data_IF_364836845275
#
_entry.id   IF_364836845275
#
_cell.length_a   1.000
_cell.length_b   1.000
_cell.length_c   1.000
_cell.angle_alpha   90.00
_cell.angle_beta   90.00
_cell.angle_gamma   90.00
#
_symmetry.space_group_name_H-M   'P 1'
#
loop_
_entity.id
_entity.type
_entity.pdbx_description
1 polymer ?
#
# COMPACT_ATOMS: atom_id res chain seq x y z
N UNK A 1 14.30 -1.27 10.83
CA UNK A 1 13.06 -1.98 11.90
C UNK A 1 12.48 -2.20 11.81
N UNK A 2 11.53 -3.35 12.14
CA UNK A 2 10.51 -3.97 11.98
C UNK A 2 9.63 -3.32 12.79
N UNK A 3 8.24 -2.72 11.83
CA UNK A 3 7.07 -1.63 12.48
C UNK A 3 5.54 -2.78 12.60
N UNK A 4 5.50 -2.45 13.82
CA UNK A 4 3.54 -3.10 14.22
C UNK A 4 3.35 -2.28 13.08
N UNK A 5 2.09 -3.79 12.77
CA UNK A 5 1.22 -3.35 12.04
C UNK A 5 -0.36 -3.11 12.81
N UNK A 6 -0.94 -2.14 12.23
CA UNK A 6 -2.13 -1.88 13.12
C UNK A 6 -3.26 -2.52 12.27
N UNK A 7 -4.43 -3.21 12.97
CA UNK A 7 -5.37 -4.07 12.85
C UNK A 7 -6.83 -2.99 12.52
N UNK A 8 -7.49 -3.55 12.37
CA UNK A 8 -8.79 -3.47 11.69
C UNK A 8 -9.38 -2.52 13.41
N UNK A 9 -10.00 -1.70 13.20
CA UNK A 9 -11.20 -0.90 14.46
C UNK A 9 -9.50 -0.11 14.91
N UNK A 10 -8.57 0.10 14.85
CA UNK A 10 -7.55 1.24 15.13
C UNK A 10 -8.09 2.51 14.40
N UNK A 11 -7.99 3.72 15.13
CA UNK A 11 -8.50 4.47 14.99
C UNK A 11 -7.81 5.56 13.63
N UNK A 12 -6.72 5.20 13.56
CA UNK A 12 -5.32 5.75 12.77
C UNK A 12 -5.97 5.26 11.16
N UNK A 13 -6.17 3.82 11.06
CA UNK A 13 -6.49 3.30 9.99
C UNK A 13 -7.91 4.36 8.87
N UNK A 14 -8.62 5.04 9.67
CA UNK A 14 -10.16 5.68 9.17
C UNK A 14 -9.80 7.34 8.74
N UNK A 15 -8.53 7.66 9.92
CA UNK A 15 -7.95 8.96 9.50
C UNK A 15 -7.65 9.37 8.43
N UNK A 16 -8.19 10.61 8.13
CA UNK A 16 -7.75 10.95 6.51
C UNK A 16 -6.10 11.73 6.85
N UNK A 17 -5.42 11.38 5.76
CA UNK A 17 -4.14 11.33 5.82
C UNK A 17 -3.45 12.65 5.56
N UNK A 18 -2.40 13.08 5.42
CA UNK A 18 -1.90 14.66 5.51
C UNK A 18 -1.03 14.08 4.12
N UNK A 19 -0.81 15.24 3.69
CA UNK A 19 0.37 15.03 2.66
C UNK A 19 1.90 15.17 3.11
N UNK A 20 2.48 14.68 2.58
CA UNK A 20 4.19 14.68 3.08
C UNK A 20 4.52 16.20 2.40
N UNK A 21 5.78 16.53 3.34
CA UNK A 21 6.44 17.60 2.84
C UNK A 21 8.20 16.76 3.23
N UNK A 22 8.58 17.52 2.14
CA UNK A 22 10.28 17.06 1.99
C UNK A 22 10.73 17.33 3.74
N UNK A 23 10.71 18.29 4.62
CA UNK A 23 10.72 19.03 5.29
C UNK A 23 10.22 18.11 7.08
N UNK A 24 9.07 17.31 6.39
CA UNK A 24 8.29 17.10 7.84
C UNK A 24 8.48 15.66 8.57
N UNK A 25 9.44 14.81 7.80
CA UNK A 25 9.91 13.61 8.47
C UNK A 25 10.86 12.90 7.46
N UNK A 26 11.96 12.15 8.24
CA UNK A 26 12.79 11.37 7.74
C UNK A 26 12.05 10.32 6.66
N UNK A 27 11.70 10.72 5.81
CA UNK A 27 11.23 9.41 4.52
C UNK A 27 12.45 8.38 4.29
N UNK A 28 13.53 8.90 4.15
CA UNK A 28 14.17 7.34 4.11
C UNK A 28 14.40 6.15 5.14
N UNK A 29 14.75 7.04 6.28
CA UNK A 29 14.44 6.05 7.33
C UNK A 29 12.89 5.22 7.08
N UNK A 30 12.02 6.13 6.84
CA UNK A 30 10.32 5.43 7.25
C UNK A 30 10.54 4.16 6.12
N UNK A 31 10.97 4.70 4.87
CA UNK A 31 10.68 3.76 3.86
C UNK A 31 11.33 2.60 3.90
N UNK A 32 12.70 2.77 4.30
CA UNK A 32 13.64 1.44 4.81
C UNK A 32 12.98 0.18 5.82
N UNK A 33 12.01 0.89 6.71
CA UNK A 33 11.26 0.26 7.90
C UNK A 33 10.25 -0.22 7.47
N UNK A 34 9.12 0.27 6.44
CA UNK A 34 8.36 -0.27 5.56
C UNK A 34 8.84 -1.62 4.66
N UNK A 35 9.73 -1.35 4.02
CA UNK A 35 10.05 -2.23 3.30
C UNK A 35 10.49 -3.67 4.11
N UNK A 36 11.26 -3.65 5.05
CA UNK A 36 11.78 -4.90 5.86
C UNK A 36 10.21 -5.19 6.48
N UNK A 37 9.24 -4.08 7.30
CA UNK A 37 7.88 -4.54 7.94
C UNK A 37 7.04 -5.64 6.65
N UNK A 38 7.32 -5.06 5.07
CA UNK A 38 6.41 -5.67 4.54
C UNK A 38 6.87 -7.44 3.96
N UNK A 39 8.18 -6.88 4.19
CA UNK A 39 8.99 -8.50 3.42
C UNK A 39 8.77 -9.62 4.70
N UNK A 40 8.57 -9.15 6.11
CA UNK A 40 8.25 -10.26 7.27
C UNK A 40 6.88 -10.63 7.16
N UNK A 41 6.04 -9.46 6.83
CA UNK A 41 4.85 -9.77 6.69
C UNK A 41 4.10 -10.66 5.78
N UNK A 42 5.49 -10.77 4.58
CA UNK A 42 4.88 -11.19 3.29
C UNK A 42 3.81 -10.78 2.56
N UNK A 43 3.43 -9.67 2.92
CA UNK A 43 2.24 -8.88 1.94
C UNK A 43 3.45 -8.23 0.31
N UNK A 44 2.13 -7.91 0.15
CA UNK A 44 2.48 -7.24 -1.13
C UNK A 44 2.53 -5.23 -1.33
N UNK A 45 2.04 -5.11 -0.40
CA UNK A 45 1.71 -4.11 -0.57
C UNK A 45 1.49 -3.18 1.54
N UNK A 46 1.63 -1.82 1.40
CA UNK A 46 1.43 -1.40 2.82
C UNK A 46 1.76 0.15 2.61
N UNK A 47 0.49 0.58 3.62
CA UNK A 47 0.07 2.18 3.48
C UNK A 47 0.88 2.59 4.87
N UNK A 48 1.17 3.76 4.72
CA UNK A 48 1.82 4.20 6.03
C UNK A 48 0.77 4.59 7.43
N UNK A 49 -0.75 4.55 7.09
CA UNK A 49 -1.27 4.66 7.96
C UNK A 49 -1.66 3.22 8.64
N UNK A 50 -1.10 2.27 8.01
CA UNK A 50 -1.20 0.13 8.60
C UNK A 50 0.61 0.19 9.15
N UNK A 51 1.02 1.36 9.99
CA UNK A 51 2.16 1.28 10.72
C UNK A 51 1.72 2.72 11.77
N UNK A 52 0.77 2.95 11.95
CA UNK A 52 0.30 4.12 12.84
C UNK A 52 0.41 5.39 12.32
N UNK A 53 0.62 5.96 11.02
CA UNK A 53 1.20 7.26 10.51
C UNK A 53 0.30 7.48 9.07
N UNK A 54 -0.32 8.61 10.05
CA UNK A 54 -1.45 9.33 9.31
C UNK A 54 -0.77 10.76 7.82
N UNK A 55 -0.44 9.70 6.86
CA UNK A 55 0.11 10.28 6.11
C UNK A 55 0.21 9.58 4.43
N UNK A 56 0.38 10.28 3.70
CA UNK A 56 -0.46 10.13 2.11
C UNK A 56 1.03 9.48 1.48
N UNK A 57 1.19 7.81 2.23
CA UNK A 57 2.02 7.00 1.36
C UNK A 57 1.78 5.70 1.53
N UNK A 58 2.24 4.93 0.57
CA UNK A 58 2.42 3.63 0.07
C UNK A 58 3.01 3.09 -0.42
N UNK A 59 3.86 1.95 -0.51
CA UNK A 59 4.88 0.85 -1.32
C UNK A 59 3.98 -0.07 -1.79
N UNK A 60 4.53 -0.67 -2.56
CA UNK A 60 3.76 -1.96 -3.75
C UNK A 60 4.89 -2.74 -3.79
N UNK A 61 5.05 -4.01 -3.17
CA UNK A 61 5.96 -5.46 -3.98
C UNK A 61 4.87 -6.21 -5.06
N UNK A 62 5.49 -6.20 -6.62
CA UNK A 62 4.46 -7.10 -6.87
C UNK A 62 5.16 -8.05 -7.48
N UNK A 63 6.65 -8.75 -7.05
CA UNK A 63 7.46 -9.55 -7.32
C UNK A 63 6.95 -11.26 -7.68
N UNK A 64 6.13 -11.23 -6.33
CA UNK A 64 5.35 -12.45 -6.41
C UNK A 64 3.96 -12.58 -7.19
N UNK A 65 3.98 -11.43 -7.88
CA UNK A 65 3.17 -11.66 -8.91
C UNK A 65 3.42 -11.71 -10.50
N UNK A 66 4.63 -12.08 -10.51
CA UNK A 66 5.28 -12.13 -11.57
C UNK A 66 5.56 -13.47 -12.44
N UNK A 67 4.78 -14.53 -11.47
CA UNK A 67 4.43 -15.82 -12.05
C UNK A 67 3.24 -15.95 -13.25
N UNK A 68 2.37 -14.99 -12.60
CA UNK A 68 1.01 -15.21 -13.54
C UNK A 68 0.87 -13.80 -14.64
N UNK A 69 1.51 -13.04 -13.35
CA UNK A 69 1.99 -11.48 -14.30
C UNK A 69 3.67 -11.04 -14.45
N UNK A 70 4.06 -11.89 -15.60
CA UNK A 70 5.55 -11.17 -15.70
C UNK A 70 6.10 -9.67 -16.05
N UNK A 71 5.01 -8.80 -15.97
CA UNK A 71 5.06 -7.49 -16.28
C UNK A 71 5.27 -7.37 -14.85
N UNK A 72 4.81 -7.86 -13.33
CA UNK A 72 5.38 -7.38 -12.18
C UNK A 72 6.32 -7.74 -11.55
N UNK A 73 7.71 -8.46 -12.53
CA UNK A 73 8.82 -9.00 -11.75
C UNK A 73 9.78 -8.05 -11.21
N UNK A 74 9.74 -6.85 -11.97
CA UNK A 74 10.39 -6.30 -11.21
C UNK A 74 10.23 -4.95 -10.09
N UNK A 75 8.52 -5.30 -10.56
CA UNK A 75 7.26 -3.83 -9.71
C UNK A 75 8.00 -4.03 -8.69
N UNK A 76 8.86 -2.74 -7.31
CA UNK A 76 9.15 -2.29 -6.34
C UNK A 76 8.78 -1.07 -6.62
N UNK A 77 7.81 -0.10 -6.03
CA UNK A 77 7.72 1.80 -6.02
C UNK A 77 6.67 2.01 -4.70
N UNK A 78 7.52 3.47 -4.69
CA UNK A 78 6.83 3.78 -3.82
C UNK A 78 5.97 4.87 -4.15
N UNK A 79 5.04 5.30 -3.49
CA UNK A 79 3.68 6.07 -3.82
C UNK A 79 3.89 7.39 -2.67
N UNK A 80 4.26 8.40 -3.49
CA UNK A 80 3.99 9.76 -1.98
C UNK A 80 2.97 10.43 -2.53
N UNK A 81 2.25 10.80 -2.06
CA UNK A 81 1.34 11.67 -1.93
C UNK A 81 -0.03 11.56 -3.06
N UNK A 82 -0.36 10.19 -3.33
CA UNK A 82 -1.18 9.33 -4.43
C UNK A 82 -2.54 10.36 -4.26
N UNK A 83 -2.72 10.05 -5.90
CA UNK A 83 -4.44 10.78 -5.86
C UNK A 83 -4.66 9.54 -7.23
N UNK A 84 -6.23 9.53 -6.53
CA UNK A 84 -6.64 8.80 -7.97
C UNK A 84 -7.38 9.34 -8.71
N UNK A 85 -6.87 9.64 -9.80
CA UNK A 85 -7.57 10.90 -11.46
C UNK A 85 -8.67 10.04 -12.45
N UNK A 86 -8.04 9.00 -12.61
CA UNK A 86 -9.18 8.16 -13.12
C UNK A 86 -9.03 6.69 -12.94
N UNK A 87 -10.54 6.08 -13.11
CA UNK A 87 -10.62 4.78 -13.02
C UNK A 87 -11.36 4.39 -14.31
N UNK A 88 -11.43 2.67 -14.13
CA UNK A 88 -12.36 2.38 -16.00
C UNK A 88 -14.11 2.32 -15.43
N UNK A 89 -14.41 2.04 -16.21
CA UNK A 89 -15.51 1.71 -16.43
C UNK A 89 -15.51 0.11 -15.65
N UNK A 90 -14.89 -0.48 -16.73
CA UNK A 90 -14.82 -1.85 -16.42
C UNK A 90 -14.45 -2.63 -15.00
N UNK A 91 -14.97 -3.33 -14.72
CA UNK A 91 -14.68 -4.25 -13.29
C UNK A 91 -13.95 -5.39 -13.35
N UNK A 92 -13.21 -5.81 -12.16
CA UNK A 92 -12.78 -7.27 -12.13
C UNK A 92 -13.14 -6.92 -10.65
N UNK A 93 -13.22 -8.58 -10.31
CA UNK A 93 -13.11 -9.42 -8.83
C UNK A 93 -11.99 -10.28 -8.88
N UNK A 94 -11.39 -10.10 -7.45
CA UNK A 94 -10.36 -10.57 -7.33
C UNK A 94 -10.82 -11.02 -5.72
N UNK A 95 -10.03 -12.26 -4.99
CA UNK A 95 -10.10 -12.63 -3.84
C UNK A 95 -8.82 -11.37 -3.17
N UNK A 96 -9.06 -10.78 -2.17
CA UNK A 96 -8.19 -9.86 -1.26
C UNK A 96 -8.04 -10.46 0.07
N UNK A 97 -7.14 -9.84 0.25
CA UNK A 97 -6.71 -9.66 1.76
C UNK A 97 -5.92 -8.61 2.21
N UNK A 98 -5.54 -8.15 3.24
CA UNK A 98 -5.06 -7.17 4.09
C UNK A 98 -4.34 -7.75 5.34
N UNK A 99 -3.24 -7.26 5.33
CA UNK A 99 -2.41 -7.03 6.79
C UNK A 99 -2.99 -6.77 7.77
N UNK A 100 -3.55 -5.95 7.94
CA UNK A 100 -4.74 -5.00 9.14
C UNK A 100 -5.60 -5.80 9.09
N UNK A 101 -6.24 -6.80 8.45
CA UNK A 101 -7.05 -8.07 8.66
C UNK A 101 -6.33 -9.55 8.17
N UNK A 102 -5.99 -9.53 9.19
CA UNK A 102 -4.80 -11.09 9.28
C UNK A 102 -6.27 -12.03 9.29
N UNK A 103 -5.84 -13.21 8.36
CA UNK A 103 -6.42 -14.26 8.07
C UNK A 103 -7.87 -14.26 7.87
N UNK A 104 -8.25 -12.78 6.65
CA UNK A 104 -9.60 -12.72 6.27
C UNK A 104 -8.90 -12.44 4.61
N UNK A 105 -9.68 -13.45 3.77
CA UNK A 105 -9.95 -13.12 2.71
C UNK A 105 -11.29 -12.49 2.04
N UNK A 106 -11.50 -11.57 1.06
CA UNK A 106 -13.06 -11.42 0.50
C UNK A 106 -12.91 -11.59 -1.08
N UNK A 107 -13.72 -11.49 -1.59
CA UNK A 107 -13.66 -11.59 -3.51
C UNK A 107 -14.40 -10.01 -3.15
N UNK A 108 -13.27 -9.40 -3.46
CA UNK A 108 -13.55 -7.56 -4.01
C UNK A 108 -13.76 -7.38 -5.30
N UNK A 109 -15.15 -6.22 -5.95
CA UNK A 109 -14.82 -5.76 -6.92
C UNK A 109 -14.60 -4.34 -6.90
N UNK A 110 -13.26 -3.91 -8.26
CA UNK A 110 -12.75 -3.02 -8.28
C UNK A 110 -12.87 -2.59 -9.40
N UNK A 111 -12.22 -1.10 -10.23
CA UNK A 111 -11.89 -0.83 -11.38
C UNK A 111 -11.54 -1.81 -12.22
N UNK A 112 -11.39 -2.44 -13.21
CA UNK A 112 -10.28 -3.06 -13.86
C UNK A 112 -8.84 -2.08 -13.82
N UNK A 113 -9.02 -1.03 -13.83
CA UNK A 113 -7.89 0.15 -14.02
C UNK A 113 -8.14 1.51 -13.60
N UNK A 114 -6.81 2.24 -12.48
CA UNK A 114 -7.17 3.20 -12.32
C UNK A 114 -5.55 3.96 -13.11
N UNK A 115 -5.96 5.46 -12.81
CA UNK A 115 -4.76 6.32 -13.24
C UNK A 115 -4.08 7.12 -12.21
N UNK A 116 -3.30 6.96 -11.16
CA UNK A 116 -3.23 8.03 -10.34
C UNK A 116 -1.53 9.09 -10.37
N UNK A 117 -1.84 10.11 -9.59
CA UNK A 117 -0.51 10.59 -9.68
C UNK A 117 -0.53 10.47 -8.10
N UNK A 118 1.10 10.83 -8.68
CA UNK A 118 1.91 10.47 -7.63
C UNK A 118 3.59 11.17 -7.39
N UNK A 119 4.17 10.88 -6.65
CA UNK A 119 5.32 11.80 -6.26
C UNK A 119 5.94 10.48 -5.90
N UNK A 120 7.56 10.19 -6.51
CA UNK A 120 8.30 9.15 -5.82
C UNK A 120 9.65 9.05 -5.16
#
# INVERSE_FOLDING_TARGET
MILPIYLYGQPVLRKPTEDITPESLDVKQLLSDMWETLEVAEGCGLAAPQIGKSIRLFIVDGTELAEDYPECQDFKKVFINPEIIEESDDTTTFSEGCLSLPGISENVIRPASITIRYMD
#
